data_IF_235160888142
#
_entry.id   IF_235160888142
#
_cell.length_a   1.000
_cell.length_b   1.000
_cell.length_c   1.000
_cell.angle_alpha   90.00
_cell.angle_beta   90.00
_cell.angle_gamma   90.00
#
_symmetry.space_group_name_H-M   'P 1'
#
loop_
_entity.id
_entity.type
_entity.pdbx_description
1 polymer ?
#
# COMPACT_ATOMS: atom_id res chain seq x y z
N UNK A 1 10.93 -12.32 -2.79
CA UNK A 1 10.65 -11.25 -4.58
C UNK A 1 10.77 -9.92 -4.03
N UNK A 2 11.86 -9.53 -5.03
CA UNK A 2 12.03 -7.93 -4.58
C UNK A 2 10.10 -6.81 -4.54
N UNK A 3 9.93 -6.51 -3.35
CA UNK A 3 8.58 -5.37 -3.37
C UNK A 3 8.47 -5.06 -4.52
N UNK A 4 9.66 -4.15 -5.65
CA UNK A 4 9.38 -3.50 -6.39
C UNK A 4 8.76 -4.40 -7.73
N UNK A 5 9.61 -5.46 -7.75
CA UNK A 5 9.00 -6.49 -8.98
C UNK A 5 7.54 -6.96 -8.87
N UNK A 6 6.78 -6.89 -7.56
CA UNK A 6 5.74 -7.45 -7.29
C UNK A 6 4.78 -6.43 -7.49
N UNK A 7 4.73 -4.74 -7.36
CA UNK A 7 4.20 -3.80 -7.79
C UNK A 7 4.10 -3.72 -9.22
N UNK A 8 5.31 -4.34 -9.82
CA UNK A 8 5.43 -3.36 -11.17
C UNK A 8 4.36 -4.80 -11.74
N UNK A 9 4.59 -6.34 -11.19
CA UNK A 9 3.21 -7.40 -11.73
C UNK A 9 1.85 -6.96 -11.72
N UNK A 10 1.71 -6.00 -10.78
CA UNK A 10 0.42 -6.29 -9.95
C UNK A 10 -0.28 -4.40 -11.11
N UNK A 11 1.00 -3.66 -11.47
CA UNK A 11 0.85 -2.79 -12.54
C UNK A 11 0.40 -3.28 -13.68
N UNK A 12 1.01 -4.14 -13.89
CA UNK A 12 0.73 -5.02 -15.11
C UNK A 12 -0.33 -5.45 -15.92
N UNK A 13 -1.19 -6.00 -14.60
CA UNK A 13 -2.32 -6.38 -14.48
C UNK A 13 -3.53 -5.66 -14.53
N UNK A 14 -3.14 -4.71 -13.98
CA UNK A 14 -4.13 -3.76 -13.80
C UNK A 14 -4.37 -3.22 -15.27
N UNK A 15 -2.83 -2.73 -15.93
CA UNK A 15 -3.37 -2.14 -17.14
C UNK A 15 -4.08 -3.29 -18.13
N UNK A 16 -3.75 -4.26 -18.09
CA UNK A 16 -4.57 -5.71 -18.86
C UNK A 16 -5.79 -5.53 -18.81
N UNK A 17 -6.30 -6.01 -17.48
CA UNK A 17 -7.94 -5.71 -17.10
C UNK A 17 -8.24 -4.24 -17.29
N UNK A 18 -7.84 -3.46 -17.45
CA UNK A 18 -8.78 -2.27 -17.42
C UNK A 18 -8.83 -1.87 -19.15
N UNK A 19 -7.51 -2.20 -19.64
CA UNK A 19 -7.40 -2.11 -21.07
C UNK A 19 -7.61 -3.07 -22.30
N UNK A 20 -8.17 -4.49 -22.09
CA UNK A 20 -8.76 -4.93 -22.66
C UNK A 20 -9.68 -5.20 -22.56
N UNK A 21 -10.74 -4.68 -21.72
CA UNK A 21 -11.90 -5.12 -21.49
C UNK A 21 -12.72 -5.72 -21.60
N UNK A 22 -12.05 -7.49 -21.49
CA UNK A 22 -12.62 -8.59 -21.74
C UNK A 22 -12.87 -9.06 -19.62
N UNK A 23 -14.10 -10.13 -19.96
CA UNK A 23 -14.65 -9.99 -18.74
C UNK A 23 -13.78 -11.69 -18.33
N UNK A 24 -13.31 -12.68 -19.81
CA UNK A 24 -12.27 -13.70 -19.04
C UNK A 24 -10.81 -13.65 -18.46
N UNK A 25 -10.33 -12.13 -18.97
CA UNK A 25 -9.23 -11.85 -18.72
C UNK A 25 -9.48 -11.52 -16.84
N UNK A 26 -10.45 -10.27 -16.94
CA UNK A 26 -10.82 -9.89 -15.06
C UNK A 26 -11.22 -11.27 -14.25
N UNK A 27 -11.94 -12.26 -15.02
CA UNK A 27 -11.75 -13.74 -14.34
C UNK A 27 -10.58 -13.98 -13.94
N UNK A 28 -9.88 -14.85 -14.91
CA UNK A 28 -8.55 -15.41 -14.85
C UNK A 28 -7.61 -14.51 -13.91
N UNK A 29 -7.23 -13.00 -13.85
CA UNK A 29 -6.28 -12.55 -12.70
C UNK A 29 -7.06 -12.42 -11.18
N UNK A 30 -8.45 -12.49 -11.25
CA UNK A 30 -9.43 -12.68 -9.64
C UNK A 30 -8.64 -13.95 -8.88
N UNK A 31 -9.04 -15.33 -10.25
CA UNK A 31 -8.66 -16.46 -9.52
C UNK A 31 -7.32 -16.65 -9.61
N UNK A 32 -6.12 -16.31 -9.99
CA UNK A 32 -4.50 -16.02 -10.11
C UNK A 32 -4.55 -15.47 -8.75
N UNK A 33 -5.22 -14.02 -8.66
CA UNK A 33 -4.84 -13.33 -7.31
C UNK A 33 -5.47 -14.18 -5.87
N UNK A 34 -6.35 -15.27 -6.00
CA UNK A 34 -6.72 -15.78 -4.90
C UNK A 34 -6.41 -16.99 -4.72
N UNK A 35 -5.78 -17.52 -5.60
CA UNK A 35 -5.01 -18.74 -5.35
C UNK A 35 -4.08 -18.11 -4.77
N UNK A 36 -2.89 -17.56 -5.52
CA UNK A 36 -1.48 -17.08 -5.08
C UNK A 36 -1.31 -16.57 -3.27
N UNK A 37 -2.47 -16.18 -3.49
CA UNK A 37 -2.95 -15.21 -1.63
C UNK A 37 -3.97 -15.55 -1.02
N UNK A 38 -4.55 -16.06 0.11
CA UNK A 38 -5.56 -16.15 0.97
C UNK A 38 -6.22 -14.77 1.12
N UNK A 39 -6.16 -14.25 0.31
CA UNK A 39 -7.41 -12.56 0.23
C UNK A 39 -8.56 -12.59 -0.08
N UNK A 40 -9.19 -14.29 -0.11
CA UNK A 40 -10.67 -14.05 -0.76
C UNK A 40 -11.42 -13.16 0.54
N UNK A 41 -11.06 -13.31 1.53
CA UNK A 41 -12.14 -12.49 2.75
C UNK A 41 -12.15 -11.28 2.10
N UNK A 42 -10.58 -10.37 2.86
CA UNK A 42 -10.60 -8.92 2.80
C UNK A 42 -10.94 -8.56 0.79
N UNK A 43 -10.93 -9.30 0.41
CA UNK A 43 -11.84 -8.86 -1.55
C UNK A 43 -13.02 -8.90 -1.26
N UNK A 44 -13.81 -9.91 -1.03
CA UNK A 44 -15.11 -10.10 -0.85
C UNK A 44 -15.66 -9.49 0.14
N UNK A 45 -14.98 -8.66 1.28
CA UNK A 45 -15.51 -7.88 2.47
C UNK A 45 -15.81 -6.26 1.25
N UNK A 46 -14.61 -5.97 0.71
CA UNK A 46 -14.78 -4.81 -0.49
C UNK A 46 -15.52 -4.59 -1.47
N UNK A 47 -15.30 -6.10 -2.08
CA UNK A 47 -16.35 -5.68 -3.19
C UNK A 47 -17.40 -6.25 -3.12
N UNK A 48 -18.13 -6.39 -1.99
CA UNK A 48 -19.62 -7.06 -2.03
C UNK A 48 -20.75 -5.58 -1.93
N UNK A 49 -20.00 -4.74 -1.21
CA UNK A 49 -21.00 -3.27 -1.35
C UNK A 49 -20.54 -2.34 -2.31
N UNK A 50 -19.15 -2.73 -2.91
CA UNK A 50 -19.56 -2.16 -4.40
C UNK A 50 -20.34 -2.61 -5.48
N UNK A 51 -20.24 -4.32 -5.13
CA UNK A 51 -21.07 -4.90 -6.38
C UNK A 51 -22.50 -4.98 -6.34
N UNK A 52 -22.75 -4.99 -5.38
CA UNK A 52 -24.19 -4.70 -4.68
C UNK A 52 -24.84 -3.58 -5.22
N UNK A 53 -24.10 -1.96 -4.91
CA UNK A 53 -24.27 -0.64 -5.42
C UNK A 53 -24.36 -0.88 -7.24
N UNK A 54 -23.61 -1.29 -7.84
CA UNK A 54 -23.26 -1.54 -9.00
C UNK A 54 -24.83 -2.34 -9.47
N UNK A 55 -25.59 -3.56 -8.74
CA UNK A 55 -26.16 -4.01 -8.74
C UNK A 55 -27.88 -3.45 -9.20
N UNK A 56 -28.04 -2.68 -8.26
CA UNK A 56 -29.19 -1.81 -7.62
C UNK A 56 -29.02 -0.63 -8.68
N UNK A 57 -27.85 0.22 -9.23
CA UNK A 57 -28.19 0.95 -10.20
C UNK A 57 -28.41 0.24 -11.56
N UNK A 58 -27.70 -0.86 -11.59
CA UNK A 58 -27.91 -1.38 -13.39
C UNK A 58 -29.06 -2.17 -13.82
N UNK A 59 -29.63 -3.17 -12.60
CA UNK A 59 -30.45 -4.05 -12.76
C UNK A 59 -32.18 -3.54 -13.44
N UNK A 60 -32.26 -2.48 -12.62
CA UNK A 60 -33.58 -1.86 -12.88
C UNK A 60 -33.62 -1.22 -14.09
N UNK A 61 -32.55 -1.09 -14.91
CA UNK A 61 -32.36 -0.29 -16.19
C UNK A 61 -32.28 -1.50 -17.52
N UNK A 62 -32.13 -2.40 -17.11
CA UNK A 62 -31.99 -4.20 -18.18
C UNK A 62 -30.57 -4.41 -17.95
N UNK A 63 -29.64 -3.63 -17.45
CA UNK A 63 -28.15 -3.99 -17.84
C UNK A 63 -27.45 -5.30 -16.81
N UNK A 64 -28.28 -5.88 -16.61
CA UNK A 64 -27.61 -6.89 -15.58
C UNK A 64 -26.50 -7.83 -15.59
N UNK A 65 -25.92 -7.31 -17.10
CA UNK A 65 -24.65 -8.49 -17.51
C UNK A 65 -23.45 -7.40 -17.32
N UNK A 66 -23.88 -6.13 -17.95
CA UNK A 66 -22.68 -4.81 -17.37
C UNK A 66 -22.51 -4.66 -15.40
N UNK A 67 -23.55 -4.72 -15.09
CA UNK A 67 -23.31 -4.81 -13.61
C UNK A 67 -22.47 -6.15 -12.86
N UNK A 68 -22.56 -7.25 -13.76
CA UNK A 68 -21.68 -8.20 -13.04
C UNK A 68 -20.66 -7.72 -13.97
N UNK A 69 -20.04 -8.01 -15.17
CA UNK A 69 -18.98 -8.01 -15.78
C UNK A 69 -17.97 -6.43 -14.98
N UNK A 70 -18.55 -5.50 -14.74
CA UNK A 70 -18.37 -4.37 -14.21
C UNK A 70 -17.90 -4.51 -12.88
N UNK A 71 -18.39 -5.29 -11.50
CA UNK A 71 -18.31 -5.97 -10.56
C UNK A 71 -17.26 -7.17 -10.74
N UNK A 72 -16.76 -7.99 -12.06
CA UNK A 72 -16.06 -9.23 -11.88
C UNK A 72 -14.55 -8.20 -11.85
N UNK A 73 -14.34 -7.03 -12.71
CA UNK A 73 -13.77 -6.22 -13.08
C UNK A 73 -12.93 -5.28 -11.71
N UNK A 74 -13.90 -4.90 -11.03
CA UNK A 74 -13.59 -4.36 -10.05
C UNK A 74 -13.30 -5.27 -8.81
N UNK A 75 -13.42 -6.35 -8.52
CA UNK A 75 -12.85 -7.52 -7.96
C UNK A 75 -11.80 -8.30 -8.49
N UNK A 76 -11.25 -8.12 -9.80
CA UNK A 76 -9.92 -8.12 -10.03
C UNK A 76 -9.16 -7.31 -9.70
N UNK A 77 -9.32 -6.32 -10.25
CA UNK A 77 -8.64 -5.19 -9.53
C UNK A 77 -8.49 -4.89 -8.21
N UNK A 78 -9.26 -5.00 -7.23
CA UNK A 78 -8.90 -4.95 -5.66
C UNK A 78 -8.29 -6.34 -5.43
N UNK A 79 -8.27 -7.43 -5.66
CA UNK A 79 -8.16 -8.74 -5.24
C UNK A 79 -6.61 -8.68 -5.89
N UNK A 80 -6.19 -8.26 -6.81
CA UNK A 80 -4.30 -7.69 -7.39
C UNK A 80 -3.94 -6.69 -7.08
N UNK A 81 -4.56 -6.10 -6.03
CA UNK A 81 -3.88 -4.90 -4.76
C UNK A 81 -4.10 -5.83 -3.71
N UNK A 82 -4.74 -6.19 -3.22
CA UNK A 82 -4.49 -6.99 -1.77
C UNK A 82 -3.53 -8.42 -1.72
N UNK A 83 -3.86 -8.63 -3.41
CA UNK A 83 -2.35 -9.90 -3.25
C UNK A 83 -0.94 -9.14 -3.35
N UNK A 84 -1.24 -8.58 -3.73
CA UNK A 84 0.44 -7.12 -4.12
C UNK A 84 0.85 -6.80 -2.76
N UNK A 85 0.12 -6.07 -1.95
CA UNK A 85 -0.19 -5.66 -0.74
C UNK A 85 0.27 -6.82 0.72
N UNK A 86 -0.09 -7.81 0.21
CA UNK A 86 -0.07 -8.91 1.23
C UNK A 86 1.30 -9.49 0.81
N UNK A 87 1.87 -9.12 -0.02
CA UNK A 87 2.88 -10.02 -0.28
C UNK A 87 4.49 -9.24 0.15
N UNK A 88 4.44 -8.46 0.63
CA UNK A 88 5.87 -7.32 1.53
C UNK A 88 4.89 -6.76 2.57
N UNK A 89 6.35 -6.38 3.07
CA UNK A 89 5.93 -5.61 4.04
C UNK A 89 6.33 -4.30 3.51
N UNK A 90 5.80 -2.85 4.53
CA UNK A 90 6.41 -1.26 4.15
C UNK A 90 7.68 -0.99 4.01
N UNK A 91 8.23 -2.16 5.40
CA UNK A 91 9.78 -2.26 6.00
C UNK A 91 10.71 -2.57 4.28
N UNK A 92 9.99 -3.68 3.67
CA UNK A 92 10.61 -4.11 2.65
C UNK A 92 10.88 -3.58 1.64
N UNK A 93 9.67 -2.97 1.21
CA UNK A 93 9.46 -1.72 0.24
C UNK A 93 10.45 -0.39 0.45
N UNK A 94 10.48 0.02 1.89
CA UNK A 94 11.85 1.05 2.70
C UNK A 94 13.19 0.30 1.86
N UNK A 95 13.61 -0.45 2.08
CA UNK A 95 15.19 -1.45 1.58
C UNK A 95 15.18 -1.46 0.41
N UNK A 96 13.84 -2.21 -0.44
CA UNK A 96 14.31 -1.58 -1.79
C UNK A 96 14.23 -0.57 -2.57
N UNK A 97 13.67 0.42 -1.67
CA UNK A 97 13.84 1.96 -2.43
C UNK A 97 15.46 2.26 -1.99
N UNK A 98 15.63 2.12 -1.09
CA UNK A 98 16.92 2.12 -0.71
C UNK A 98 18.20 2.06 -1.22
N UNK A 99 17.77 0.41 -1.92
CA UNK A 99 18.62 -0.40 -2.97
C UNK A 99 18.53 0.39 -4.06
N UNK A 100 17.99 1.15 -4.77
CA UNK A 100 17.68 1.63 -5.98
C UNK A 100 18.15 3.53 -5.79
N UNK A 101 18.19 4.25 -6.91
CA UNK A 101 18.66 5.74 -7.14
C UNK A 101 17.78 6.36 -6.46
N UNK A 102 16.64 5.68 -5.33
CA UNK A 102 15.72 6.96 -4.84
C UNK A 102 16.56 8.38 -4.06
N UNK A 103 16.57 9.25 -4.10
CA UNK A 103 16.80 9.77 -3.45
C UNK A 103 16.68 9.68 -2.16
N UNK A 104 17.97 10.04 -1.10
CA UNK A 104 18.39 9.63 0.17
C UNK A 104 17.17 9.68 1.34
N UNK A 105 16.85 11.46 1.29
CA UNK A 105 15.65 11.82 1.47
C UNK A 105 14.68 11.14 2.01
N UNK A 106 13.98 10.97 0.54
CA UNK A 106 13.18 9.76 0.55
C UNK A 106 12.97 8.21 1.13
N UNK A 107 14.28 7.92 1.42
CA UNK A 107 14.49 6.46 1.65
C UNK A 107 13.92 6.83 3.31
N UNK A 108 15.15 7.71 3.77
CA UNK A 108 14.77 8.11 5.34
C UNK A 108 13.82 8.38 5.41
N UNK A 109 12.69 9.77 5.26
CA UNK A 109 11.81 10.07 5.16
C UNK A 109 10.73 8.71 5.73
N UNK A 110 10.89 7.73 4.57
CA UNK A 110 10.00 6.63 4.48
C UNK A 110 10.04 5.66 6.12
N UNK A 111 11.60 5.61 5.85
CA UNK A 111 11.87 4.72 7.08
C UNK A 111 11.46 5.05 8.65
N UNK A 112 12.03 6.47 8.90
CA UNK A 112 11.56 7.42 9.54
C UNK A 112 10.20 7.07 9.99
N UNK A 113 9.27 7.40 8.85
CA UNK A 113 7.57 6.93 9.09
C UNK A 113 7.11 5.64 9.80
N UNK A 114 8.31 4.68 9.03
CA UNK A 114 7.70 3.07 9.46
C UNK A 114 7.97 3.27 11.39
N UNK A 115 9.07 3.84 11.41
CA UNK A 115 9.79 3.55 13.17
C UNK A 115 8.74 4.37 13.70
N UNK A 116 8.22 5.62 13.91
CA UNK A 116 7.14 6.66 14.45
C UNK A 116 5.79 5.89 14.30
N UNK A 117 5.32 5.24 13.81
CA UNK A 117 4.06 4.48 13.76
C UNK A 117 3.71 3.74 14.98
N UNK A 118 5.09 2.50 15.40
CA UNK A 118 4.62 1.94 16.35
C UNK A 118 4.85 2.95 18.09
N UNK A 119 5.94 3.60 17.63
CA UNK A 119 6.68 4.85 19.04
C UNK A 119 5.01 5.80 19.06
N UNK A 120 4.37 6.10 18.29
CA UNK A 120 2.87 6.59 18.13
C UNK A 120 2.14 6.21 18.51
N UNK A 121 1.56 5.05 18.24
CA UNK A 121 0.57 4.25 19.38
C UNK A 121 0.97 3.97 20.53
N UNK A 122 2.46 3.39 21.08
CA UNK A 122 2.30 3.38 22.33
C UNK A 122 2.71 4.22 23.33
N UNK A 123 2.76 5.64 22.59
CA UNK A 123 2.89 7.00 23.21
C UNK A 123 1.30 7.63 23.75
N UNK A 124 0.42 6.91 22.12
CA UNK A 124 -1.23 7.34 22.33
C UNK A 124 -1.47 6.64 23.61
N UNK A 125 -1.24 5.74 23.99
CA UNK A 125 -1.52 4.63 24.69
C UNK A 125 -1.02 5.08 26.15
N UNK A 126 0.06 5.19 26.03
CA UNK A 126 0.41 6.10 27.66
C UNK A 126 -0.27 7.07 27.90
N UNK A 127 -0.64 7.87 27.61
CA UNK A 127 -1.03 9.10 26.69
C UNK A 127 -2.87 9.01 27.56
N UNK A 128 -3.23 7.96 27.16
CA UNK A 128 -4.74 7.88 27.35
C UNK A 128 -4.88 7.04 28.66
N UNK A 129 -3.49 6.48 29.20
CA UNK A 129 -3.65 5.71 30.27
C UNK A 129 -3.78 6.66 31.92
N UNK A 130 -2.41 8.16 31.33
CA UNK A 130 -2.26 9.11 31.87
C UNK A 130 -3.65 9.71 31.97
N UNK A 131 -3.94 9.77 31.15
CA UNK A 131 -5.77 10.95 31.33
C UNK A 131 -6.47 9.80 32.01
N UNK A 132 -6.78 8.64 31.84
CA UNK A 132 -8.07 7.76 32.49
C UNK A 132 -7.61 7.69 34.53
N UNK A 133 -6.07 7.83 34.56
CA UNK A 133 -5.64 8.16 35.52
C UNK A 133 -5.90 9.82 36.39
N UNK A 134 -5.99 10.38 35.66
CA UNK A 134 -6.01 11.86 35.83
C UNK A 134 -7.53 12.54 36.28
N UNK A 135 -8.40 11.98 35.31
CA UNK A 135 -9.95 11.70 35.33
C UNK A 135 -10.53 10.90 36.16
N UNK A 136 -10.94 11.28 37.10
CA UNK A 136 -11.86 10.23 38.15
C UNK A 136 -13.59 10.57 37.89
N UNK A 137 -13.31 10.98 36.75
CA UNK A 137 -14.94 10.35 35.67
C UNK A 137 -15.07 9.75 34.79
N UNK A 138 -15.81 9.27 34.29
CA UNK A 138 -15.70 8.19 33.09
C UNK A 138 -15.78 9.84 31.40
N UNK A 139 -14.77 9.51 30.91
CA UNK A 139 -14.77 10.60 30.25
C UNK A 139 -15.36 10.07 28.59
N UNK A 140 -16.04 10.56 27.92
CA UNK A 140 -16.98 9.93 26.26
C UNK A 140 -15.42 9.72 25.71
N UNK A 141 -15.91 8.40 25.05
CA UNK A 141 -14.48 7.56 24.83
C UNK A 141 -14.22 8.50 23.35
N UNK A 142 -14.85 9.05 22.57
CA UNK A 142 -14.31 10.11 21.62
C UNK A 142 -13.46 11.56 22.00
N UNK A 143 -14.04 12.13 23.17
CA UNK A 143 -13.52 13.28 23.72
C UNK A 143 -12.20 12.33 24.09
N UNK A 144 -12.05 11.66 25.16
CA UNK A 144 -10.63 11.04 25.55
C UNK A 144 -9.61 11.06 24.25
N UNK A 145 -10.11 10.84 23.37
CA UNK A 145 -9.52 10.27 21.67
C UNK A 145 -8.78 11.26 21.46
N UNK A 146 -9.37 12.38 21.00
CA UNK A 146 -9.51 13.82 20.67
C UNK A 146 -8.53 14.21 21.84
N UNK A 147 -8.54 14.38 23.14
CA UNK A 147 -7.56 15.33 24.05
C UNK A 147 -6.11 14.42 23.89
N UNK A 148 -6.08 13.19 23.76
CA UNK A 148 -4.93 12.12 23.99
C UNK A 148 -4.32 12.36 22.43
N UNK A 149 -4.65 12.41 21.34
CA UNK A 149 -3.75 13.06 19.64
C UNK A 149 -3.24 14.53 19.99
N UNK A 150 -3.35 15.49 20.81
CA UNK A 150 -2.43 16.72 20.76
C UNK A 150 -0.77 16.53 21.76
N UNK A 151 -0.84 15.79 22.59
CA UNK A 151 -0.19 15.44 23.14
C UNK A 151 0.89 14.47 22.66
N UNK A 152 0.17 13.90 22.05
CA UNK A 152 0.66 12.62 21.20
C UNK A 152 1.68 12.89 20.25
N UNK A 153 0.69 14.02 19.30
CA UNK A 153 1.61 14.63 18.24
C UNK A 153 2.93 15.60 18.54
N UNK A 154 2.82 16.43 19.94
CA UNK A 154 3.97 17.00 20.22
C UNK A 154 4.56 16.76 20.86
N UNK A 155 4.75 15.35 21.65
CA UNK A 155 5.32 14.41 22.02
C UNK A 155 6.76 13.84 20.95
N UNK A 156 5.64 13.25 19.59
CA UNK A 156 6.40 12.89 18.76
C UNK A 156 7.24 14.01 17.60
N UNK A 157 6.68 15.26 17.54
CA UNK A 157 7.50 16.21 17.17
C UNK A 157 8.76 16.67 17.93
N UNK A 158 8.80 16.68 18.87
CA UNK A 158 9.62 16.70 19.71
C UNK A 158 10.94 16.13 20.14
N UNK A 159 10.67 14.76 20.02
CA UNK A 159 11.46 13.56 19.56
C UNK A 159 12.17 13.83 18.05
N UNK A 160 11.34 14.35 17.25
CA UNK A 160 11.82 14.61 15.89
C UNK A 160 13.36 15.58 15.79
N UNK A 161 12.08 16.65 16.20
CA UNK A 161 13.25 17.85 16.51
C UNK A 161 14.18 17.36 17.61
N UNK A 162 14.26 16.41 18.50
CA UNK A 162 15.98 16.07 19.35
C UNK A 162 16.23 15.32 18.80
N UNK A 163 16.25 14.49 17.56
CA UNK A 163 17.14 13.77 16.71
C UNK A 163 17.55 14.47 15.44
N UNK A 164 17.15 15.37 15.14
CA UNK A 164 17.91 16.61 14.03
C UNK A 164 19.08 16.87 14.30
N UNK A 165 19.66 16.78 15.17
CA UNK A 165 21.50 17.51 15.15
C UNK A 165 21.77 16.03 15.19
N UNK A 166 21.45 14.87 15.53
CA UNK A 166 21.96 13.55 15.48
C UNK A 166 22.31 13.27 13.83
N UNK A 167 21.29 13.72 13.35
CA UNK A 167 21.21 13.45 11.79
C UNK A 167 21.72 13.89 10.99
N UNK A 168 22.22 15.42 11.52
CA UNK A 168 23.23 16.31 10.42
C UNK A 168 24.71 16.37 11.02
N UNK A 169 25.36 15.49 11.95
CA UNK A 169 26.78 15.25 12.58
C UNK A 169 26.63 13.60 11.61
N UNK A 170 25.78 12.94 11.30
CA UNK A 170 25.64 11.81 10.45
C UNK A 170 25.70 12.14 9.21
N UNK A 171 25.38 13.59 8.73
CA UNK A 171 25.45 13.71 7.50
C UNK A 171 24.61 13.53 6.69
N UNK A 172 23.33 13.49 7.05
CA UNK A 172 22.20 13.21 6.24
C UNK A 172 21.53 14.40 5.63
N UNK A 173 21.83 13.96 4.17
CA UNK A 173 21.09 15.37 3.26
C UNK A 173 22.05 15.64 2.52
N UNK A 174 23.23 15.46 3.35
CA UNK A 174 24.65 15.62 2.44
C UNK A 174 24.71 14.86 1.49
N UNK A 175 24.86 15.56 -0.51
CA UNK A 175 25.47 14.31 -1.31
C UNK A 175 26.37 13.63 -1.33
N UNK A 176 26.49 11.98 -1.55
CA UNK A 176 27.49 11.25 -1.23
C UNK A 176 26.73 9.90 -1.51
N UNK A 177 27.87 9.35 -2.11
CA UNK A 177 27.60 7.48 -2.03
C UNK A 177 27.22 6.98 -0.97
N UNK A 178 26.26 6.58 -0.57
CA UNK A 178 25.20 5.90 0.37
C UNK A 178 25.62 4.20 0.14
N UNK A 179 26.16 3.56 0.98
CA UNK A 179 26.17 1.62 1.24
C UNK A 179 25.47 1.45 1.89
N UNK A 180 24.46 0.68 1.29
CA UNK A 180 23.13 -0.38 1.82
C UNK A 180 23.63 -1.55 2.50
N UNK A 181 23.52 -1.41 4.11
CA UNK A 181 24.01 -2.54 5.12
C UNK A 181 23.41 -3.86 4.82
N UNK A 182 22.18 -3.83 4.03
CA UNK A 182 21.48 -5.35 3.92
C UNK A 182 20.87 -4.87 2.81
N UNK A 183 21.40 -5.54 1.53
CA UNK A 183 20.78 -5.41 0.32
C UNK A 183 19.97 -6.33 -0.07
N UNK A 184 18.55 -6.04 -0.46
CA UNK A 184 17.45 -7.06 -1.13
C UNK A 184 18.18 -7.48 -2.04
N UNK A 185 17.92 -8.68 -2.25
CA UNK A 185 18.71 -9.04 -3.57
C UNK A 185 17.91 -9.18 -4.42
N UNK A 186 18.36 -8.65 -5.83
CA UNK A 186 17.88 -8.07 -6.80
C UNK A 186 18.52 -8.87 -8.00
N UNK A 187 17.64 -9.88 -8.80
CA UNK A 187 18.44 -10.41 -9.72
C UNK A 187 17.95 -9.95 -11.12
N UNK A 188 19.29 -9.85 -11.98
CA UNK A 188 19.22 -8.92 -12.99
C UNK A 188 17.95 -9.58 -14.02
N UNK A 189 17.60 -11.18 -13.70
CA UNK A 189 16.44 -11.11 -14.56
C UNK A 189 14.65 -10.49 -14.02
N UNK A 190 15.11 -10.25 -12.74
CA UNK A 190 13.82 -9.71 -11.56
C UNK A 190 13.89 -8.12 -12.55
N UNK A 191 14.76 -7.44 -12.29
CA UNK A 191 15.20 -6.00 -13.05
C UNK A 191 14.64 -5.89 -14.30
N UNK A 192 14.91 -6.88 -15.39
CA UNK A 192 14.42 -7.06 -17.09
C UNK A 192 13.09 -7.27 -16.59
N UNK A 193 12.26 -8.50 -15.89
CA UNK A 193 10.83 -8.65 -16.15
C UNK A 193 10.38 -7.08 -15.69
N UNK A 194 11.33 -6.12 -14.59
CA UNK A 194 10.23 -5.42 -14.04
C UNK A 194 10.06 -4.32 -14.99
N UNK A 195 10.86 -4.06 -16.23
CA UNK A 195 10.50 -3.28 -17.34
C UNK A 195 9.69 -3.56 -18.33
N UNK A 196 10.10 -4.76 -18.55
CA UNK A 196 9.08 -5.94 -20.18
C UNK A 196 7.99 -6.13 -19.79
N UNK A 197 7.91 -6.65 -18.79
CA UNK A 197 6.02 -6.45 -18.23
C UNK A 197 5.12 -5.86 -18.45
N UNK A 198 5.38 -4.47 -17.95
CA UNK A 198 4.36 -3.62 -17.87
C UNK A 198 4.45 -2.68 -19.12
N UNK A 199 5.79 -2.80 -20.00
CA UNK A 199 5.94 -2.58 -21.34
C UNK A 199 4.84 -3.60 -22.44
N UNK A 200 5.18 -5.04 -22.44
CA UNK A 200 4.23 -5.57 -22.94
C UNK A 200 3.07 -5.34 -22.79
N UNK A 201 2.74 -5.35 -21.44
CA UNK A 201 0.95 -4.90 -21.32
C UNK A 201 0.72 -3.89 -21.76
N UNK A 202 1.26 -2.97 -21.84
CA UNK A 202 0.97 -1.02 -22.99
C UNK A 202 0.81 -1.72 -24.50
N UNK A 203 2.11 -2.05 -24.83
CA UNK A 203 2.01 -2.81 -26.09
C UNK A 203 0.52 -4.01 -26.66
N UNK A 204 0.02 -4.97 -25.96
CA UNK A 204 -1.00 -5.05 -25.53
C UNK A 204 -2.13 -4.39 -25.51
N UNK A 205 -2.13 -3.85 -25.13
CA UNK A 205 -3.02 -2.74 -24.88
C UNK A 205 -3.02 -1.93 -25.99
N UNK A 206 -1.97 -1.22 -26.46
CA UNK A 206 -2.44 -0.39 -27.77
C UNK A 206 -2.69 -0.88 -28.97
N UNK A 207 -2.20 -2.26 -29.16
CA UNK A 207 -2.49 -3.24 -30.39
C UNK A 207 -3.86 -3.55 -30.69
N UNK A 208 -4.80 -3.74 -29.41
CA UNK A 208 -6.18 -4.19 -29.47
C UNK A 208 -6.96 -2.63 -29.67
N UNK A 209 -6.42 -1.46 -29.65
CA UNK A 209 -6.90 -0.46 -29.80
C UNK A 209 -7.06 0.08 -31.25
N UNK A 210 -5.68 -0.34 -31.89
CA UNK A 210 -5.56 0.12 -33.30
C UNK A 210 -6.40 -0.80 -33.82
#
# INVERSE_FOLDING_TARGET
MNPLSILSFAASAWILILGVNNPWLSAFFLVAALLWRRVLVPTALLVLPMALSLAVIHIPFGHAHLAAELALRCAALVAVALAAFSAFTVADLAKAMQATRAPANLSYILSSALRILPEGRATFEKVRYAQHLAYRRPVNPLFSTAHALLPTITHLLDAGAQRAPDLEVLGVGLPGRRTVLRPVADSATHKALRIIVPAAAIVVVIALWM
#
